data_IF_484892587498
#
_entry.id   IF_484892587498
#
_cell.length_a   1.000
_cell.length_b   1.000
_cell.length_c   1.000
_cell.angle_alpha   90.00
_cell.angle_beta   90.00
_cell.angle_gamma   90.00
#
_symmetry.space_group_name_H-M   'P 1'
#
loop_
_entity.id
_entity.type
_entity.pdbx_description
1 polymer ?
#
# COMPACT_ATOMS: atom_id res chain seq x y z
N UNK A 1 20.42 -3.31 -2.09
CA UNK A 1 19.44 -2.75 -1.07
C UNK A 1 20.41 -2.33 -0.27
N UNK A 2 20.19 -1.40 0.90
CA UNK A 2 21.02 -0.64 1.91
C UNK A 2 22.04 -1.42 2.28
N UNK A 3 21.69 -2.66 2.93
CA UNK A 3 22.54 -3.91 3.69
C UNK A 3 23.25 -4.00 3.03
N UNK A 4 23.45 -4.29 1.34
CA UNK A 4 24.26 -4.92 0.92
C UNK A 4 25.02 -3.97 0.60
N UNK A 5 24.93 -2.93 0.54
CA UNK A 5 26.20 -1.46 0.21
C UNK A 5 26.94 -1.33 1.90
N UNK A 6 26.27 -1.77 3.00
CA UNK A 6 26.98 -1.43 3.96
C UNK A 6 27.93 -2.74 4.41
N UNK A 7 27.35 -3.86 4.13
CA UNK A 7 28.53 -5.22 4.10
C UNK A 7 30.03 -4.87 3.41
N UNK A 8 29.69 -4.09 2.68
CA UNK A 8 30.81 -4.00 1.51
C UNK A 8 31.72 -2.70 2.07
N UNK A 9 30.72 -1.85 2.97
CA UNK A 9 31.54 -1.04 3.31
C UNK A 9 32.84 -0.79 4.57
N UNK A 10 33.87 -0.47 4.12
CA UNK A 10 34.88 -0.14 4.94
C UNK A 10 34.67 0.59 6.07
N UNK A 11 33.87 1.77 6.65
CA UNK A 11 33.47 2.33 7.56
C UNK A 11 32.48 1.99 8.64
N UNK A 12 31.60 0.60 8.10
CA UNK A 12 30.94 0.30 9.04
C UNK A 12 31.18 -1.34 8.83
N UNK A 13 31.95 -2.00 9.24
CA UNK A 13 32.88 -2.70 9.36
C UNK A 13 32.18 -3.89 10.79
N UNK A 14 31.44 -3.27 11.46
CA UNK A 14 30.85 -4.19 12.81
C UNK A 14 29.16 -4.21 11.96
N UNK A 15 28.98 -3.87 11.07
CA UNK A 15 27.43 -4.30 10.86
C UNK A 15 27.09 -6.04 10.72
N UNK A 16 26.04 -5.79 11.70
CA UNK A 16 25.59 -7.60 12.01
C UNK A 16 24.48 -7.97 11.08
N UNK A 17 23.70 -7.54 10.73
CA UNK A 17 22.34 -7.47 9.91
C UNK A 17 21.49 -6.44 10.78
N UNK A 18 20.56 -6.54 9.73
CA UNK A 18 18.89 -6.05 9.23
C UNK A 18 17.77 -7.12 9.50
N UNK A 19 16.63 -5.95 10.46
CA UNK A 19 15.29 -6.50 10.15
C UNK A 19 14.29 -6.17 9.59
N UNK A 20 13.31 -6.23 8.61
CA UNK A 20 12.44 -6.08 7.85
C UNK A 20 10.97 -6.14 8.45
N UNK A 21 10.37 -5.52 9.17
CA UNK A 21 8.82 -5.66 9.70
C UNK A 21 8.01 -5.46 8.23
N UNK A 22 7.01 -6.48 8.03
CA UNK A 22 6.21 -6.55 6.56
C UNK A 22 6.20 -5.88 5.51
N UNK A 23 7.73 -5.99 5.63
CA UNK A 23 8.10 -5.93 3.90
C UNK A 23 7.79 -6.00 3.05
N UNK A 24 7.59 -4.96 1.45
CA UNK A 24 7.68 -5.30 0.42
C UNK A 24 8.54 -6.19 -0.27
N UNK A 25 8.93 -7.52 -0.02
CA UNK A 25 10.04 -8.01 -0.38
C UNK A 25 9.93 -8.87 -2.17
N UNK A 26 8.49 -9.54 -2.43
CA UNK A 26 8.00 -10.05 -3.38
C UNK A 26 7.12 -9.08 -4.10
N UNK A 27 6.60 -8.59 -5.37
CA UNK A 27 5.40 -8.23 -5.45
C UNK A 27 4.86 -9.22 -5.61
N UNK A 28 5.19 -9.98 -6.73
CA UNK A 28 3.90 -11.75 -7.01
C UNK A 28 3.63 -12.14 -5.44
N UNK A 29 4.14 -12.81 -4.54
CA UNK A 29 3.89 -12.73 -3.42
C UNK A 29 2.53 -12.40 -2.92
N UNK A 30 2.85 -11.07 -2.22
CA UNK A 30 2.52 -10.01 -2.26
C UNK A 30 0.89 -9.88 -2.34
N UNK A 31 0.97 -9.89 -4.11
CA UNK A 31 -0.77 -9.33 -4.59
C UNK A 31 -0.57 -10.32 -4.59
N UNK A 32 -0.56 -12.17 -4.37
CA UNK A 32 -1.61 -13.64 -4.40
C UNK A 32 -2.01 -13.19 -3.30
N UNK A 33 -0.99 -13.31 -1.82
CA UNK A 33 -1.04 -13.95 -0.78
C UNK A 33 -2.17 -12.36 0.02
N UNK A 34 -2.54 -11.21 -1.04
CA UNK A 34 -3.34 -10.38 -0.70
C UNK A 34 -4.83 -10.65 -0.93
N UNK A 35 -4.66 -11.04 -1.81
CA UNK A 35 -6.01 -12.05 -2.46
C UNK A 35 -6.74 -12.84 -1.59
N UNK A 36 -5.97 -13.91 -0.82
CA UNK A 36 -6.05 -14.97 0.03
C UNK A 36 -6.62 -14.37 1.37
N UNK A 37 -5.82 -13.37 1.98
CA UNK A 37 -6.12 -12.56 2.72
C UNK A 37 -7.21 -12.00 2.96
N UNK A 38 -7.70 -10.92 2.09
CA UNK A 38 -9.00 -10.11 1.96
C UNK A 38 -9.86 -11.23 1.94
N UNK A 39 -9.59 -12.69 0.92
CA UNK A 39 -11.27 -13.91 0.77
C UNK A 39 -10.99 -14.15 2.66
N UNK A 40 -9.76 -14.62 3.34
CA UNK A 40 -9.90 -14.87 4.37
C UNK A 40 -10.68 -14.35 5.83
N UNK A 41 -10.30 -13.31 5.25
CA UNK A 41 -10.74 -12.07 6.33
C UNK A 41 -12.11 -11.49 6.31
N UNK A 42 -12.82 -11.82 5.11
CA UNK A 42 -14.23 -11.77 5.10
C UNK A 42 -14.56 -10.38 3.89
N UNK A 43 -13.61 -9.90 3.46
CA UNK A 43 -13.88 -8.16 3.04
C UNK A 43 -14.15 -9.24 0.97
N UNK A 44 -14.10 -10.05 0.84
CA UNK A 44 -14.42 -11.07 -0.31
C UNK A 44 -15.93 -11.76 -0.12
N UNK A 45 -16.64 -11.39 -0.88
CA UNK A 45 -18.03 -12.06 -0.86
C UNK A 45 -17.35 -13.67 -1.18
N UNK A 46 -18.35 -14.99 -0.98
CA UNK A 46 -17.96 -16.30 -1.44
C UNK A 46 -18.25 -16.28 -2.54
N UNK A 47 -19.19 -16.11 -3.41
CA UNK A 47 -19.60 -16.01 -4.65
C UNK A 47 -18.32 -15.75 -5.81
N UNK A 48 -18.26 -13.93 -5.23
CA UNK A 48 -17.45 -13.07 -5.91
C UNK A 48 -16.01 -14.05 -6.34
N UNK A 49 -15.86 -14.49 -5.23
CA UNK A 49 -14.27 -15.41 -4.98
C UNK A 49 -14.54 -16.62 -5.88
N UNK A 50 -15.19 -17.58 -5.79
CA UNK A 50 -15.60 -18.58 -6.46
C UNK A 50 -15.79 -18.64 -7.92
N UNK A 51 -16.62 -17.51 -8.45
CA UNK A 51 -16.42 -16.75 -9.52
C UNK A 51 -15.41 -16.34 -10.22
N UNK A 52 -14.42 -15.70 -9.62
CA UNK A 52 -13.34 -15.17 -10.27
C UNK A 52 -12.34 -16.19 -10.37
N UNK A 53 -12.19 -17.19 -9.91
CA UNK A 53 -11.51 -18.59 -9.51
C UNK A 53 -12.11 -19.46 -10.54
N UNK A 54 -13.19 -19.29 -11.11
CA UNK A 54 -13.81 -20.11 -12.05
C UNK A 54 -13.14 -19.63 -13.48
N UNK A 55 -13.25 -18.89 -12.91
CA UNK A 55 -13.33 -17.65 -14.57
C UNK A 55 -11.49 -17.53 -15.07
N UNK A 56 -10.60 -17.12 -13.77
CA UNK A 56 -9.62 -17.05 -14.00
C UNK A 56 -8.15 -17.99 -13.73
N UNK A 57 -8.62 -18.80 -13.13
CA UNK A 57 -7.74 -19.87 -12.42
C UNK A 57 -7.52 -21.75 -13.65
N UNK A 58 -8.40 -21.57 -14.90
CA UNK A 58 -8.97 -22.71 -15.24
C UNK A 58 -8.52 -24.20 -14.51
N UNK A 59 -8.82 -24.06 -13.59
CA UNK A 59 -9.52 -25.24 -13.05
C UNK A 59 -8.49 -25.57 -11.62
N UNK A 60 -7.37 -24.92 -11.84
CA UNK A 60 -6.80 -24.47 -10.41
C UNK A 60 -7.18 -23.93 -9.12
N UNK A 61 -7.06 -24.26 -8.01
CA UNK A 61 -7.02 -23.79 -6.47
C UNK A 61 -6.94 -22.03 -6.90
N UNK A 62 -7.44 -21.17 -6.00
CA UNK A 62 -6.85 -19.89 -6.33
C UNK A 62 -5.41 -19.42 -5.61
N UNK A 63 -5.02 -19.77 -4.85
CA UNK A 63 -3.27 -20.29 -4.46
C UNK A 63 -2.68 -21.12 -4.98
N UNK A 64 -3.14 -21.84 -6.18
CA UNK A 64 -2.49 -22.05 -7.61
C UNK A 64 -1.83 -20.93 -8.43
N UNK A 65 -3.20 -20.34 -8.76
CA UNK A 65 -3.36 -18.81 -9.65
C UNK A 65 -2.44 -18.06 -9.41
N UNK A 66 -1.78 -17.32 -10.70
CA UNK A 66 -0.80 -16.22 -10.23
C UNK A 66 -1.70 -15.14 -11.02
N UNK A 67 -2.10 -14.94 -9.42
CA UNK A 67 -3.03 -13.58 -10.09
C UNK A 67 -2.28 -11.86 -10.46
N UNK A 68 -1.07 -11.94 -9.74
CA UNK A 68 0.06 -10.89 -10.49
C UNK A 68 -0.15 -11.26 -12.05
N UNK A 69 0.30 -11.98 -12.46
CA UNK A 69 0.61 -12.08 -13.98
C UNK A 69 -0.30 -11.69 -14.39
N UNK A 70 -1.65 -11.82 -14.69
CA UNK A 70 -2.76 -10.78 -14.80
C UNK A 70 -2.38 -9.56 -14.59
N UNK A 71 -2.35 -9.08 -13.83
CA UNK A 71 -1.83 -7.26 -13.99
C UNK A 71 -0.59 -7.16 -14.38
N UNK A 72 0.47 -7.71 -15.08
CA UNK A 72 1.56 -7.51 -15.71
C UNK A 72 1.67 -7.88 -17.36
N UNK A 73 0.37 -8.73 -18.03
CA UNK A 73 0.50 -9.14 -18.98
C UNK A 73 0.18 -7.80 -20.16
N UNK A 74 -1.44 -7.81 -19.33
CA UNK A 74 -1.93 -6.58 -20.47
C UNK A 74 -3.35 -6.41 -19.76
N UNK A 75 -3.97 -5.01 -19.93
CA UNK A 75 -5.33 -4.62 -18.95
C UNK A 75 -5.94 -5.17 -19.97
N UNK A 76 -5.73 -5.56 -21.17
CA UNK A 76 -7.27 -6.35 -21.88
C UNK A 76 -7.45 -7.69 -21.80
N UNK A 77 -6.83 -8.54 -20.32
CA UNK A 77 -6.98 -9.43 -20.13
C UNK A 77 -8.32 -9.08 -19.38
N UNK A 78 -9.07 -10.27 -19.16
CA UNK A 78 -10.67 -10.08 -18.40
C UNK A 78 -10.07 -10.17 -16.67
N UNK A 79 -9.48 -11.15 -16.78
CA UNK A 79 -8.59 -10.87 -15.30
C UNK A 79 -7.83 -9.94 -14.32
N UNK A 80 -7.76 -9.04 -15.81
CA UNK A 80 -7.01 -7.76 -14.81
C UNK A 80 -7.57 -6.96 -13.88
N UNK A 81 -8.37 -6.94 -14.65
CA UNK A 81 -9.49 -6.29 -13.28
C UNK A 81 -9.99 -6.87 -11.36
N UNK A 82 -10.55 -7.91 -12.62
CA UNK A 82 -10.90 -8.91 -10.97
C UNK A 82 -9.80 -9.14 -10.06
N UNK A 83 -8.31 -9.72 -10.40
CA UNK A 83 -7.40 -9.23 -9.77
C UNK A 83 -7.22 -8.19 -8.84
N UNK A 84 -6.88 -6.99 -9.59
CA UNK A 84 -6.90 -5.68 -8.92
C UNK A 84 -7.73 -5.61 -8.02
N UNK A 85 -9.43 -6.21 -7.90
CA UNK A 85 -10.47 -5.50 -6.86
C UNK A 85 -10.25 -7.00 -6.18
N UNK A 86 -9.96 -8.13 -6.37
CA UNK A 86 -9.71 -9.06 -5.59
C UNK A 86 -8.76 -8.51 -4.61
N UNK A 87 -7.31 -8.21 -4.97
CA UNK A 87 -6.84 -7.84 -3.76
C UNK A 87 -6.52 -6.55 -3.38
N UNK A 88 -7.68 -5.38 -3.73
CA UNK A 88 -7.49 -4.45 -3.18
C UNK A 88 -8.83 -4.56 -2.41
N UNK A 89 -9.52 -5.43 -1.69
CA UNK A 89 -11.12 -5.42 -1.40
C UNK A 89 -11.08 -4.81 0.23
N UNK A 90 -9.61 -5.03 0.97
CA UNK A 90 -9.50 -4.27 2.58
C UNK A 90 -9.40 -3.06 2.14
N UNK A 91 -8.96 -2.31 0.97
CA UNK A 91 -8.83 -0.95 0.98
C UNK A 91 -10.38 -0.32 0.98
N UNK A 92 -11.46 -0.50 0.62
CA UNK A 92 -12.48 -0.48 0.16
C UNK A 92 -13.85 -0.86 1.11
N UNK A 93 -13.53 -0.84 2.43
CA UNK A 93 -14.62 -0.99 2.99
C UNK A 93 -14.67 -0.24 4.37
N UNK A 94 -13.67 1.18 4.42
CA UNK A 94 -13.43 2.07 5.45
C UNK A 94 -12.89 1.13 6.53
N UNK A 95 -12.04 -0.01 6.78
CA UNK A 95 -11.47 -0.50 7.84
C UNK A 95 -9.92 -0.17 7.80
N UNK A 96 -9.33 0.11 8.24
CA UNK A 96 -7.78 0.19 8.37
C UNK A 96 -6.64 -0.78 8.16
N UNK A 97 -6.26 -0.43 6.87
CA UNK A 97 -5.72 -1.66 5.98
C UNK A 97 -4.83 -1.98 6.95
N UNK A 98 -3.58 -1.11 7.23
CA UNK A 98 -2.70 -2.01 8.09
C UNK A 98 -2.74 -2.29 9.14
N UNK A 99 -4.23 -2.30 10.07
CA UNK A 99 -4.27 -2.70 11.31
C UNK A 99 -5.70 -2.92 11.72
N UNK A 100 -6.41 -4.07 10.78
CA UNK A 100 -7.38 -4.41 10.43
C UNK A 100 -8.52 -4.55 12.10
N UNK A 101 -8.14 -5.56 12.90
CA UNK A 101 -9.38 -4.87 14.15
C UNK A 101 -8.84 -4.20 15.07
N UNK A 102 -8.35 -2.83 14.64
CA UNK A 102 -8.26 -1.67 15.60
C UNK A 102 -9.26 -0.50 15.11
N UNK A 103 -9.82 0.27 15.89
CA UNK A 103 -10.61 1.01 16.06
C UNK A 103 -10.08 2.07 14.60
N UNK A 104 -10.87 2.73 13.82
CA UNK A 104 -11.14 3.82 12.89
C UNK A 104 -10.80 5.27 13.84
N UNK A 105 -10.21 5.81 13.97
CA UNK A 105 -10.46 7.48 14.36
C UNK A 105 -10.73 8.22 13.56
N UNK A 106 -12.59 8.29 14.47
CA UNK A 106 -13.68 8.99 13.58
C UNK A 106 -13.37 10.34 13.80
N UNK A 107 -12.49 11.37 14.51
CA UNK A 107 -12.61 12.28 15.20
C UNK A 107 -11.51 13.25 14.59
N UNK A 108 -10.88 13.04 13.38
CA UNK A 108 -10.24 13.27 11.98
C UNK A 108 -11.21 14.49 11.23
N UNK A 109 -10.75 15.46 11.02
CA UNK A 109 -11.35 16.38 9.92
C UNK A 109 -11.99 16.00 8.62
N UNK A 110 -11.61 14.70 8.34
CA UNK A 110 -11.54 13.75 7.35
C UNK A 110 -12.01 12.47 7.16
N UNK A 111 -12.40 12.25 8.68
CA UNK A 111 -12.56 10.86 9.13
C UNK A 111 -14.11 9.91 9.13
N UNK A 112 -15.54 11.37 8.30
CA UNK A 112 -16.85 11.17 8.07
C UNK A 112 -17.05 11.27 6.60
N UNK A 113 -15.89 12.13 5.66
CA UNK A 113 -16.16 12.79 4.38
C UNK A 113 -15.80 11.66 3.90
N UNK A 114 -14.96 11.28 3.95
CA UNK A 114 -14.35 9.37 3.03
C UNK A 114 -15.70 8.50 2.78
N UNK A 115 -16.34 8.74 3.71
CA UNK A 115 -17.22 8.11 3.50
C UNK A 115 -18.44 8.34 2.27
N UNK A 116 -18.55 9.48 2.05
CA UNK A 116 -19.39 9.62 1.09
C UNK A 116 -18.56 10.48 -0.36
N UNK A 117 -16.93 10.82 -0.06
CA UNK A 117 -15.97 10.97 -1.30
C UNK A 117 -15.86 9.62 -1.60
N UNK A 118 -16.35 9.25 -2.82
CA UNK A 118 -15.66 7.69 -3.56
C UNK A 118 -14.87 8.36 -3.71
N UNK A 119 -13.20 7.70 -3.31
CA UNK A 119 -11.70 7.74 -2.98
C UNK A 119 -11.95 7.88 -4.63
N UNK A 120 -11.81 8.81 -5.36
CA UNK A 120 -11.28 8.84 -6.46
C UNK A 120 -10.77 7.60 -6.84
N UNK A 121 -10.96 7.04 -7.96
CA UNK A 121 -10.51 5.33 -8.12
C UNK A 121 -9.09 4.98 -8.29
N UNK A 122 -8.49 5.77 -7.88
CA UNK A 122 -6.93 5.29 -8.26
C UNK A 122 -6.03 5.80 -6.49
N UNK A 123 -6.57 6.26 -5.47
CA UNK A 123 -5.88 7.07 -4.71
C UNK A 123 -5.38 6.07 -3.37
N UNK A 124 -5.34 4.53 -3.77
CA UNK A 124 -5.07 3.35 -2.64
C UNK A 124 -3.43 3.16 -2.64
N UNK A 125 -3.20 2.51 -1.87
CA UNK A 125 -1.77 2.01 -2.04
C UNK A 125 -1.78 1.00 -3.29
N UNK A 126 -2.85 0.91 -4.80
CA UNK A 126 -3.11 0.65 -5.84
C UNK A 126 -2.28 1.66 -6.60
N UNK A 127 -2.13 2.99 -5.85
CA UNK A 127 -1.15 4.25 -6.73
C UNK A 127 -0.08 3.66 -6.30
N UNK A 128 0.62 3.44 -5.11
CA UNK A 128 2.01 3.51 -4.99
C UNK A 128 2.56 1.80 -5.11
N UNK A 129 1.82 1.07 -5.74
CA UNK A 129 2.45 -0.03 -6.11
C UNK A 129 2.28 -0.02 -7.81
N UNK A 130 1.17 0.26 -8.19
CA UNK A 130 0.97 1.13 -9.60
C UNK A 130 1.69 2.14 -10.07
N UNK A 131 2.04 2.50 -8.98
CA UNK A 131 3.43 4.03 -10.31
C UNK A 131 4.87 3.29 -9.63
N UNK A 132 4.86 2.29 -8.55
CA UNK A 132 6.46 1.73 -8.82
C UNK A 132 6.22 0.77 -9.95
N UNK A 133 5.05 -0.19 -9.98
CA UNK A 133 5.10 -1.13 -11.77
C UNK A 133 4.74 -0.35 -12.54
N UNK A 134 4.73 0.80 -12.86
CA UNK A 134 4.38 1.69 -13.97
C UNK A 134 6.11 2.33 -14.14
N UNK A 135 6.38 2.95 -13.12
CA UNK A 135 7.66 3.30 -13.07
C UNK A 135 8.66 2.05 -13.01
N UNK A 136 8.18 0.87 -12.82
CA UNK A 136 9.71 -0.17 -13.46
C UNK A 136 9.80 -0.31 -14.69
N UNK A 137 8.43 -0.41 -15.25
CA UNK A 137 8.27 -0.09 -16.82
C UNK A 137 8.09 1.00 -17.40
N UNK A 138 9.09 2.31 -17.32
CA UNK A 138 9.36 3.56 -18.11
C UNK A 138 8.29 4.22 -18.31
N UNK A 139 7.35 4.13 -17.71
CA UNK A 139 6.26 5.40 -17.52
C UNK A 139 6.54 6.61 -16.89
N UNK A 140 6.83 7.36 -17.30
CA UNK A 140 7.58 8.65 -16.35
C UNK A 140 6.39 9.84 -16.06
N UNK A 141 4.90 9.50 -16.41
CA UNK A 141 3.83 10.27 -16.10
C UNK A 141 3.11 9.59 -14.87
N UNK A 142 4.02 9.26 -14.06
CA UNK A 142 3.45 9.12 -12.56
C UNK A 142 2.81 10.30 -12.27
N UNK A 143 1.17 10.44 -11.36
CA UNK A 143 0.81 11.26 -11.04
C UNK A 143 1.16 12.00 -9.41
N UNK A 144 1.40 12.93 -9.23
CA UNK A 144 2.05 13.82 -8.11
C UNK A 144 0.94 12.78 -7.37
N UNK A 145 1.91 12.75 -6.45
CA UNK A 145 1.33 12.31 -4.80
C UNK A 145 0.23 13.15 -4.35
N UNK A 146 -0.76 12.99 -4.62
CA UNK A 146 -1.70 13.86 -3.52
C UNK A 146 -2.31 13.46 -2.09
N UNK A 147 -2.42 14.38 -1.39
CA UNK A 147 -2.64 14.37 0.26
C UNK A 147 -3.92 13.37 0.13
N UNK A 148 -4.66 13.47 -0.80
CA UNK A 148 -5.71 12.19 -0.98
C UNK A 148 -5.38 10.66 -1.07
N UNK A 149 -4.43 10.80 -1.36
CA UNK A 149 -4.11 9.32 -1.62
C UNK A 149 -3.38 7.94 -0.13
N UNK A 150 -4.48 8.66 0.93
CA UNK A 150 -4.15 7.73 1.92
C UNK A 150 -5.53 7.04 2.23
N UNK A 151 -5.81 5.84 2.26
CA UNK A 151 -6.17 4.78 2.71
C UNK A 151 -7.41 5.40 3.88
N UNK A 152 -8.44 5.03 3.47
CA UNK A 152 -9.81 4.98 4.81
C UNK A 152 -9.11 4.95 6.14
N UNK A 153 -8.99 5.47 7.12
CA UNK A 153 -8.84 4.74 8.31
C UNK A 153 -7.25 4.58 8.47
N UNK A 154 -6.57 5.53 7.85
CA UNK A 154 -4.49 5.16 8.23
C UNK A 154 -4.35 6.25 8.71
N UNK A 155 -4.05 6.46 9.73
CA UNK A 155 -3.48 7.50 10.26
C UNK A 155 -2.23 7.73 10.05
N UNK A 156 -1.88 9.28 9.86
CA UNK A 156 -0.75 9.85 9.17
C UNK A 156 -0.13 11.02 9.89
N UNK A 157 -1.10 11.37 10.50
CA UNK A 157 -0.25 13.26 10.99
C UNK A 157 0.08 13.02 12.53
N UNK A 158 -0.36 11.88 13.11
CA UNK A 158 0.00 11.55 14.67
C UNK A 158 1.32 12.69 15.23
N UNK A 159 2.23 12.79 14.49
CA UNK A 159 3.53 13.72 14.43
C UNK A 159 3.73 14.81 13.82
N UNK A 160 2.80 15.03 13.30
CA UNK A 160 3.12 16.50 12.07
C UNK A 160 2.91 17.54 13.17
N UNK A 161 1.99 17.69 14.01
CA UNK A 161 1.72 19.63 15.07
C UNK A 161 2.88 19.04 15.50
N UNK A 162 3.43 17.78 16.16
CA UNK A 162 4.54 17.86 17.16
C UNK A 162 5.41 18.35 16.89
N UNK A 163 6.20 17.87 15.64
CA UNK A 163 7.25 17.70 14.89
C UNK A 163 7.71 19.02 14.17
N UNK A 164 6.38 19.63 14.34
CA UNK A 164 6.67 21.14 13.54
C UNK A 164 6.42 22.36 14.02
N UNK A 165 5.96 21.98 15.97
CA UNK A 165 6.42 22.95 16.74
C UNK A 165 7.93 23.50 16.75
N UNK A 166 8.08 24.78 17.09
CA UNK A 166 9.05 25.49 16.88
C UNK A 166 10.00 25.15 17.45
N UNK A 167 10.11 25.12 19.19
CA UNK A 167 10.98 23.95 19.79
C UNK A 167 11.36 23.35 19.76
N UNK A 168 10.28 21.44 19.13
CA UNK A 168 10.69 21.02 18.97
C UNK A 168 12.07 21.08 17.65
N UNK A 169 11.52 21.41 16.92
CA UNK A 169 12.24 21.90 15.67
C UNK A 169 13.67 22.09 16.15
N UNK A 170 14.00 23.39 16.57
CA UNK A 170 15.16 23.66 17.38
C UNK A 170 15.90 22.58 18.09
N UNK A 171 15.38 21.86 18.97
CA UNK A 171 15.17 21.11 19.81
C UNK A 171 16.34 19.55 19.08
N UNK A 172 15.85 19.16 18.02
CA UNK A 172 16.50 18.40 16.67
C UNK A 172 16.90 19.06 15.65
N UNK A 173 17.94 20.11 15.65
CA UNK A 173 18.45 20.85 14.87
C UNK A 173 18.14 20.93 13.81
N UNK A 174 16.55 21.17 13.67
CA UNK A 174 16.24 21.37 12.32
C UNK A 174 16.77 22.89 11.61
N UNK A 175 17.31 23.79 10.37
CA UNK A 175 17.51 24.39 10.25
C UNK A 175 15.79 25.48 9.98
N UNK A 176 16.14 26.97 10.66
CA UNK A 176 14.79 27.57 9.88
C UNK A 176 14.21 27.86 8.67
N UNK A 177 15.23 27.46 7.74
CA UNK A 177 14.96 27.52 6.13
C UNK A 177 14.07 26.17 5.83
N UNK A 178 14.20 25.04 6.34
CA UNK A 178 13.72 24.08 6.00
C UNK A 178 12.28 24.09 6.10
N UNK A 179 11.25 23.54 5.09
CA UNK A 179 9.94 23.31 5.30
C UNK A 179 9.33 23.14 6.24
N UNK A 180 8.24 23.18 6.75
CA UNK A 180 7.35 21.89 7.44
C UNK A 180 7.46 20.47 7.25
N UNK A 181 7.22 19.54 8.10
CA UNK A 181 7.30 18.63 8.34
C UNK A 181 5.85 17.87 7.73
N UNK A 182 5.67 16.59 6.77
CA UNK A 182 4.92 16.21 6.75
C UNK A 182 4.86 14.67 6.06
N UNK A 183 4.03 14.16 6.33
CA UNK A 183 3.99 12.53 5.81
C UNK A 183 3.74 12.64 4.69
N UNK A 184 4.00 11.49 4.39
CA UNK A 184 4.20 10.58 2.62
C UNK A 184 2.76 9.72 2.66
#
# INVERSE_FOLDING_TARGET
MLADRLIKDNFFTNFKGYLVGNGCLNDQLLFNSGIEYNYNHGFIDQRQYEQAVAQCCNGKSSEGCNWYQFTTTSPQNPCFNISLALNEANYYTGVDPYFLYFSCYLDQPDGINHFNRRPSLGASSVQIMRKHLMKQFGNTKAAKDTENDKPACSHYDDMVYWLNRMDVRNAIHVPARIQEYATC
#
